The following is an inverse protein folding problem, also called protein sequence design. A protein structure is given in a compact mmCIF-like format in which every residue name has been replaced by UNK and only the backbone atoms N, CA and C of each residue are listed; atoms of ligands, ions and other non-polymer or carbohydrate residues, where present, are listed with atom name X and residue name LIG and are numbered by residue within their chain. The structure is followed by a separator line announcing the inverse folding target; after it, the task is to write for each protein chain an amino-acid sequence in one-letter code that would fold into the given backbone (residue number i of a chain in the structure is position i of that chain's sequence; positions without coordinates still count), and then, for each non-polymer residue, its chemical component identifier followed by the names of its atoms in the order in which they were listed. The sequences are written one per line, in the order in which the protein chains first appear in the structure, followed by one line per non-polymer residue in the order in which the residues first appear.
data_IF_366539485991
#
_entry.id   IF_366539485991
#
_cell.length_a   1.000
_cell.length_b   1.000
_cell.length_c   1.000
_cell.angle_alpha   90.00
_cell.angle_beta   90.00
_cell.angle_gamma   90.00
#
_symmetry.space_group_name_H-M   'P 1'
#
loop_
_entity.id
_entity.type
_entity.pdbx_description
1 polymer ?
#
# COMPACT_ATOMS: atom_id res chain seq x y z
N UNK A 1 6.70 45.22 17.07
CA UNK A 1 5.66 43.52 16.90
C UNK A 1 5.62 43.07 15.95
N UNK A 2 7.02 41.92 15.71
CA UNK A 2 6.90 40.94 14.98
C UNK A 2 6.63 39.56 14.62
N UNK A 3 6.15 39.67 13.52
CA UNK A 3 5.09 38.76 12.84
C UNK A 3 6.31 37.39 12.96
N UNK A 4 6.44 36.48 13.59
CA UNK A 4 6.81 34.88 13.14
C UNK A 4 5.56 34.51 12.26
N UNK A 5 6.52 34.76 11.09
CA UNK A 5 5.59 34.03 10.24
C UNK A 5 6.89 32.62 10.54
N UNK A 6 5.83 31.69 11.09
CA UNK A 6 5.69 29.93 11.07
C UNK A 6 6.33 29.53 9.80
N UNK A 7 6.87 29.11 9.16
CA UNK A 7 7.37 28.30 8.17
C UNK A 7 6.20 27.16 8.31
N UNK A 8 5.64 27.12 6.98
CA UNK A 8 4.41 25.88 6.70
C UNK A 8 5.20 24.29 7.45
N UNK A 9 4.36 24.09 8.52
CA UNK A 9 5.04 23.11 8.91
C UNK A 9 4.15 21.50 7.62
N UNK A 10 5.59 20.75 7.48
CA UNK A 10 5.41 20.01 6.52
C UNK A 10 4.53 18.68 6.85
N UNK A 11 3.82 18.30 6.30
CA UNK A 11 2.81 17.46 6.88
C UNK A 11 3.99 16.25 6.98
N UNK A 12 3.61 15.51 8.66
CA UNK A 12 4.44 14.14 9.09
C UNK A 12 4.09 12.90 7.73
N UNK A 13 4.90 12.39 7.47
CA UNK A 13 4.15 11.08 6.80
C UNK A 13 3.48 10.14 7.67
N UNK A 14 2.51 9.59 7.19
CA UNK A 14 2.10 8.69 7.94
C UNK A 14 2.25 7.35 7.22
N UNK A 15 3.11 6.70 7.55
CA UNK A 15 3.71 5.80 7.14
C UNK A 15 3.03 4.21 6.92
N UNK A 16 1.70 4.17 7.79
CA UNK A 16 1.16 3.15 7.48
C UNK A 16 -0.02 3.85 6.08
N UNK A 17 0.01 4.51 5.76
CA UNK A 17 -1.04 5.03 5.09
C UNK A 17 -0.45 4.15 3.77
N UNK A 18 0.84 4.11 3.77
CA UNK A 18 1.19 2.92 2.10
C UNK A 18 0.26 1.68 2.44
N UNK A 19 -0.11 0.68 3.30
CA UNK A 19 -0.74 -0.44 3.14
C UNK A 19 -2.59 -0.13 3.04
N UNK A 20 -3.04 1.44 3.63
CA UNK A 20 -4.43 1.75 3.62
C UNK A 20 -4.65 2.26 1.87
N UNK A 21 -3.62 3.23 1.60
CA UNK A 21 -4.24 3.43 0.45
C UNK A 21 -3.54 2.12 -0.73
N UNK A 22 -3.28 1.64 -0.63
CA UNK A 22 -3.11 -0.35 -1.00
C UNK A 22 -4.77 -1.11 -1.07
N UNK A 23 -5.73 -0.71 -0.16
CA UNK A 23 -6.50 -0.43 -0.17
C UNK A 23 -7.10 -0.09 -0.79
N UNK A 24 -7.50 1.41 -0.85
CA UNK A 24 -7.85 1.89 -1.76
C UNK A 24 -7.35 2.18 -2.74
N UNK A 25 -5.97 1.80 -3.44
CA UNK A 25 -5.88 1.29 -5.05
C UNK A 25 -6.65 -0.11 -5.13
N UNK A 26 -6.82 -1.07 -4.70
CA UNK A 26 -7.70 -2.23 -4.28
C UNK A 26 -9.62 -1.95 -4.86
N UNK A 27 -9.99 -0.71 -3.93
CA UNK A 27 -11.56 -0.15 -4.24
C UNK A 27 -11.30 0.19 -6.09
N UNK A 28 -10.29 1.25 -6.37
CA UNK A 28 -10.70 2.16 -7.12
C UNK A 28 -9.67 1.18 -8.82
N UNK A 29 -9.22 0.19 -8.52
CA UNK A 29 -9.26 -0.98 -9.64
C UNK A 29 -10.07 -1.94 -9.49
N UNK A 30 -10.95 -1.91 -8.48
CA UNK A 30 -12.22 -3.01 -8.69
C UNK A 30 -13.70 -1.86 -9.47
N UNK A 31 -13.18 -0.76 -9.58
CA UNK A 31 -14.48 0.02 -10.01
C UNK A 31 -14.04 0.14 -11.13
N UNK A 32 -12.80 -0.07 -11.60
CA UNK A 32 -11.96 -0.13 -13.02
C UNK A 32 -12.85 -1.35 -13.93
N UNK A 33 -12.40 -2.77 -13.35
CA UNK A 33 -13.16 -3.77 -13.51
C UNK A 33 -14.63 -3.53 -13.78
N UNK A 34 -15.18 -3.10 -12.58
CA UNK A 34 -16.75 -3.31 -12.78
C UNK A 34 -17.06 -2.23 -13.96
N UNK A 35 -16.44 -0.98 -14.48
CA UNK A 35 -16.88 -0.25 -15.71
C UNK A 35 -16.22 -0.90 -16.50
N UNK A 36 -15.61 -2.00 -17.05
CA UNK A 36 -15.13 -2.60 -18.16
C UNK A 36 -15.63 -3.96 -18.48
N UNK A 37 -17.38 -4.26 -17.50
CA UNK A 37 -18.06 -4.98 -17.77
C UNK A 37 -19.60 -3.97 -18.36
N UNK A 38 -19.56 -3.15 -18.24
CA UNK A 38 -21.10 -2.34 -18.58
C UNK A 38 -20.91 -2.30 -20.10
N UNK A 39 -22.39 -2.52 -20.28
CA UNK A 39 -22.00 -2.65 -21.94
C UNK A 39 -22.87 -1.54 -22.43
N UNK A 40 -22.42 -0.74 -23.41
CA UNK A 40 -23.01 0.40 -24.35
C UNK A 40 -23.53 0.40 -25.78
N UNK A 41 -23.99 1.62 -26.47
CA UNK A 41 -24.17 1.59 -27.68
C UNK A 41 -22.55 1.01 -28.39
N UNK A 42 -21.54 1.45 -27.83
CA UNK A 42 -20.15 1.40 -28.38
C UNK A 42 -19.34 0.07 -27.76
N UNK A 43 -19.97 -0.29 -26.79
CA UNK A 43 -19.21 -1.43 -25.95
C UNK A 43 -20.00 -2.79 -26.68
N UNK A 44 -19.50 -3.96 -27.12
CA UNK A 44 -20.11 -5.09 -26.99
C UNK A 44 -19.80 -5.75 -25.91
N UNK A 45 -20.46 -6.80 -26.26
CA UNK A 45 -19.84 -8.03 -24.85
C UNK A 45 -18.56 -8.26 -25.38
N UNK A 46 -18.00 -8.41 -26.54
CA UNK A 46 -16.52 -9.21 -26.71
C UNK A 46 -15.42 -7.72 -26.13
N UNK A 47 -15.75 -6.86 -26.28
CA UNK A 47 -14.88 -5.96 -26.17
C UNK A 47 -14.68 -5.64 -24.54
N UNK A 48 -16.19 -5.57 -23.89
CA UNK A 48 -16.13 -5.65 -22.58
C UNK A 48 -15.00 -6.71 -21.79
N UNK A 49 -15.35 -8.24 -22.29
CA UNK A 49 -14.26 -8.97 -21.79
C UNK A 49 -12.43 -8.82 -22.33
N UNK A 50 -12.70 -8.36 -23.34
CA UNK A 50 -11.52 -7.95 -23.70
C UNK A 50 -10.69 -7.12 -22.91
N UNK A 51 -10.95 -5.61 -22.35
CA UNK A 51 -11.32 -4.56 -21.45
C UNK A 51 -10.64 -4.79 -20.26
N UNK A 52 -11.97 -5.95 -19.73
CA UNK A 52 -11.98 -6.94 -18.20
C UNK A 52 -10.34 -7.33 -18.02
N UNK A 53 -10.55 -8.53 -19.12
CA UNK A 53 -9.08 -9.52 -19.37
C UNK A 53 -7.58 -8.35 -19.20
N UNK A 54 -7.70 -6.91 -20.13
CA UNK A 54 -6.17 -6.10 -19.44
C UNK A 54 -6.32 -5.49 -18.51
N UNK A 55 -7.35 -5.27 -17.56
CA UNK A 55 -6.90 -5.16 -16.28
C UNK A 55 -6.92 -6.15 -15.13
N UNK A 56 -7.61 -7.10 -15.79
CA UNK A 56 -7.49 -8.54 -14.40
C UNK A 56 -6.21 -8.62 -13.86
N UNK A 57 -5.33 -8.60 -14.72
CA UNK A 57 -3.77 -9.42 -14.59
C UNK A 57 -2.88 -8.64 -13.74
N UNK A 58 -3.14 -7.34 -14.00
CA UNK A 58 -2.21 -6.20 -13.18
C UNK A 58 -2.72 -5.86 -11.80
N UNK A 59 -4.16 -6.12 -11.77
CA UNK A 59 -4.83 -5.87 -10.56
C UNK A 59 -4.49 -6.90 -9.63
N UNK A 60 -4.68 -8.19 -9.91
CA UNK A 60 -4.02 -9.69 -9.30
C UNK A 60 -2.93 -9.83 -8.79
N UNK A 61 -1.62 -8.58 -9.83
CA UNK A 61 -0.30 -9.27 -9.59
C UNK A 61 -0.56 -7.96 -8.39
N UNK A 62 -0.90 -7.03 -8.15
CA UNK A 62 -1.27 -5.91 -7.35
C UNK A 62 -1.62 -6.32 -5.91
N UNK A 63 -2.82 -6.91 -6.15
CA UNK A 63 -3.13 -8.02 -4.45
C UNK A 63 -2.29 -8.72 -4.19
N UNK A 64 -2.08 -9.70 -4.91
CA UNK A 64 -0.98 -10.78 -4.30
C UNK A 64 0.36 -10.23 -3.98
N UNK A 65 0.52 -8.72 -4.18
CA UNK A 65 1.97 -8.01 -3.69
C UNK A 65 1.45 -7.72 -2.14
N UNK A 66 0.30 -6.88 -2.37
CA UNK A 66 0.05 -6.57 -1.15
C UNK A 66 -0.42 -7.39 0.13
N UNK A 67 -0.90 -8.84 -0.58
CA UNK A 67 -1.08 -10.10 0.55
C UNK A 67 -0.10 -10.64 0.97
N UNK A 68 1.28 -10.42 0.40
CA UNK A 68 2.71 -10.66 0.65
C UNK A 68 3.12 -9.90 1.62
N UNK A 69 3.06 -8.83 1.84
CA UNK A 69 2.85 -7.67 2.36
C UNK A 69 2.36 -7.83 3.79
N UNK A 70 1.53 -8.46 3.76
CA UNK A 70 0.64 -8.58 5.00
C UNK A 70 0.89 -9.74 5.75
N UNK A 71 1.45 -10.82 5.19
CA UNK A 71 1.61 -12.26 5.64
C UNK A 71 3.36 -12.27 5.66
N UNK A 72 3.76 -11.70 4.78
CA UNK A 72 4.98 -11.74 4.94
C UNK A 72 5.88 -13.24 3.90
N UNK A 73 7.17 -13.04 3.59
CA UNK A 73 7.95 -13.47 2.36
C UNK A 73 9.54 -13.98 2.76
N UNK A 74 10.22 -14.83 2.52
CA UNK A 74 11.37 -14.36 3.01
C UNK A 74 11.61 -14.33 4.36
N UNK A 75 12.02 -13.40 4.54
CA UNK A 75 12.66 -12.41 5.91
C UNK A 75 12.15 -11.73 6.59
N UNK A 76 11.03 -11.13 5.70
CA UNK A 76 10.02 -10.07 5.94
C UNK A 76 8.82 -11.28 7.19
N UNK A 77 8.46 -10.65 8.07
CA UNK A 77 7.83 -11.49 8.91
C UNK A 77 6.24 -11.13 8.19
N UNK A 78 6.01 -10.10 7.66
CA UNK A 78 4.54 -9.87 6.98
C UNK A 78 3.95 -8.74 8.43
N UNK A 79 3.42 -7.81 7.76
CA UNK A 79 2.52 -6.92 8.80
C UNK A 79 1.37 -7.84 9.74
N UNK A 80 1.02 -8.41 9.66
CA UNK A 80 0.11 -9.79 10.52
C UNK A 80 0.91 -9.71 11.42
N UNK A 81 2.20 -10.85 11.27
CA UNK A 81 2.38 -11.15 12.73
C UNK A 81 3.55 -10.33 13.14
N UNK A 82 3.70 -8.80 12.55
CA UNK A 82 4.48 -7.77 13.05
C UNK A 82 3.18 -7.38 14.46
N UNK A 83 2.08 -7.30 13.86
CA UNK A 83 1.36 -6.68 14.70
C UNK A 83 0.65 -8.02 15.75
N UNK A 84 0.25 -9.15 15.54
CA UNK A 84 0.40 -9.87 16.77
C UNK A 84 1.23 -9.53 17.80
N UNK A 85 2.81 -9.56 17.34
CA UNK A 85 3.39 -9.48 18.35
C UNK A 85 3.66 -8.23 18.66
N UNK A 86 3.21 -7.23 18.61
CA UNK A 86 3.29 -6.00 18.62
C UNK A 86 2.59 -5.19 19.57
N UNK A 87 1.44 -5.97 19.16
CA UNK A 87 -0.39 -5.49 20.03
C UNK A 87 -1.04 -6.79 19.95
N UNK A 88 -0.17 -7.67 20.89
CA UNK A 88 -1.78 -8.15 21.47
C UNK A 88 -1.88 -8.92 20.92
N UNK A 89 -1.75 -9.49 19.45
CA UNK A 89 -2.31 -10.68 18.36
C UNK A 89 -3.22 -10.02 17.70
N UNK A 90 -3.52 -8.59 17.55
CA UNK A 90 -4.37 -7.99 16.81
C UNK A 90 -5.07 -8.71 15.74
N UNK A 91 -4.10 -9.32 14.99
CA UNK A 91 -4.54 -9.78 13.53
C UNK A 91 -5.30 -11.28 13.86
N UNK A 92 -4.43 -12.08 14.50
CA UNK A 92 -4.81 -13.23 14.79
C UNK A 92 -6.49 -13.31 15.49
N UNK A 93 -6.86 -12.02 16.61
CA UNK A 93 -7.99 -12.08 17.14
C UNK A 93 -9.17 -11.52 15.84
N UNK A 94 -8.67 -11.12 15.15
CA UNK A 94 -9.65 -10.43 13.78
C UNK A 94 -9.90 -11.62 12.78
N UNK A 95 -9.19 -12.78 12.81
CA UNK A 95 -8.95 -14.07 11.85
C UNK A 95 -8.39 -13.69 10.70
N UNK A 96 -7.65 -12.42 10.78
CA UNK A 96 -6.90 -11.55 9.25
C UNK A 96 -6.27 -12.64 8.14
N UNK A 97 -5.64 -13.87 9.75
CA UNK A 97 -4.38 -15.00 8.34
C UNK A 97 -5.68 -15.61 8.04
N UNK A 98 -6.89 -15.68 7.91
CA UNK A 98 -7.70 -17.30 7.19
C UNK A 98 -8.61 -16.36 6.58
N UNK A 99 -8.15 -15.43 6.10
CA UNK A 99 -9.40 -14.15 4.87
C UNK A 99 -8.88 -14.30 3.63
N UNK A 100 -7.45 -14.49 3.49
CA UNK A 100 -6.96 -14.71 2.49
C UNK A 100 -6.98 -15.89 1.48
N UNK A 101 -7.41 -17.18 2.06
CA UNK A 101 -8.09 -18.32 0.91
C UNK A 101 -9.47 -18.51 0.92
N UNK A 102 -10.47 -17.59 0.78
CA UNK A 102 -11.54 -17.09 0.39
C UNK A 102 -11.56 -16.67 -0.25
N UNK A 103 -10.98 -15.64 -0.57
CA UNK A 103 -10.39 -14.57 -1.95
C UNK A 103 -9.22 -15.43 -3.20
N UNK A 104 -8.77 -16.22 -2.77
CA UNK A 104 -8.37 -16.71 -3.56
C UNK A 104 -9.24 -17.62 -4.80
N UNK A 105 -10.11 -18.26 -3.51
CA UNK A 105 -11.50 -19.15 -4.49
C UNK A 105 -12.37 -18.37 -5.48
N UNK A 106 -12.25 -17.65 -5.12
CA UNK A 106 -13.32 -16.39 -5.82
C UNK A 106 -12.20 -15.56 -7.32
N UNK A 107 -11.12 -15.79 -7.00
CA UNK A 107 -10.09 -15.13 -7.89
C UNK A 107 -10.09 -16.07 -9.11
N UNK A 108 -9.79 -17.66 -8.94
CA UNK A 108 -10.09 -18.49 -9.50
C UNK A 108 -11.41 -18.69 -10.44
N UNK A 109 -12.36 -18.63 -9.53
CA UNK A 109 -13.59 -18.66 -10.35
C UNK A 109 -13.81 -17.32 -11.06
N UNK A 110 -13.28 -15.92 -11.10
CA UNK A 110 -13.36 -14.89 -12.17
C UNK A 110 -12.67 -15.27 -13.09
N UNK A 111 -11.58 -15.81 -13.04
CA UNK A 111 -10.28 -16.68 -14.48
C UNK A 111 -10.89 -17.83 -15.03
N UNK A 112 -11.96 -18.78 -14.38
CA UNK A 112 -12.29 -19.65 -15.04
C UNK A 112 -13.39 -19.00 -15.74
N UNK A 113 -14.36 -17.54 -15.86
CA UNK A 113 -15.17 -17.07 -16.36
C UNK A 113 -14.83 -16.22 -17.53
N UNK A 114 -13.33 -16.17 -17.15
CA UNK A 114 -12.26 -15.57 -18.82
C UNK A 114 -11.83 -16.83 -19.53
N UNK A 115 -12.30 -17.60 -18.92
CA UNK A 115 -11.75 -18.89 -20.37
C UNK A 115 -12.39 -19.10 -21.77
N UNK A 116 -12.16 -19.87 -22.45
CA UNK A 116 -12.86 -19.86 -23.76
C UNK A 116 -14.48 -20.39 -23.34
N UNK A 117 -14.74 -21.07 -22.61
CA UNK A 117 -16.50 -21.25 -21.89
C UNK A 117 -17.03 -20.09 -20.93
N UNK A 118 -16.28 -18.78 -20.50
CA UNK A 118 -16.75 -18.47 -19.86
C UNK A 118 -18.36 -17.33 -20.96
N UNK A 119 -19.64 -16.61 -20.45
CA UNK A 119 -19.90 -15.98 -20.50
C UNK A 119 -19.55 -14.33 -20.26
N UNK A 120 -20.14 -13.27 -20.92
CA UNK A 120 -19.73 -12.13 -20.47
C UNK A 120 -20.56 -11.76 -18.78
N UNK A 121 -21.82 -12.54 -18.84
CA UNK A 121 -22.80 -12.47 -17.90
C UNK A 121 -22.20 -13.57 -16.49
N UNK A 122 -21.76 -14.62 -17.00
CA UNK A 122 -21.15 -15.21 -15.99
C UNK A 122 -19.48 -14.81 -15.37
N UNK A 123 -18.80 -13.98 -15.97
CA UNK A 123 -17.83 -13.01 -15.60
C UNK A 123 -18.40 -12.06 -15.04
N UNK A 124 -19.53 -10.87 -15.23
CA UNK A 124 -19.80 -10.17 -14.55
C UNK A 124 -20.34 -10.62 -13.07
N UNK A 125 -21.36 -11.23 -13.10
CA UNK A 125 -21.62 -12.41 -11.91
C UNK A 125 -20.59 -12.47 -10.91
N UNK A 126 -19.43 -13.46 -11.05
CA UNK A 126 -18.04 -13.97 -10.86
C UNK A 126 -17.56 -12.72 -9.70
N UNK A 127 -17.16 -11.68 -11.10
CA UNK A 127 -16.85 -10.63 -10.41
C UNK A 127 -17.45 -9.60 -9.31
N UNK A 128 -18.52 -9.49 -9.79
CA UNK A 128 -19.29 -9.10 -8.65
C UNK A 128 -19.37 -9.90 -7.49
N UNK A 129 -19.53 -11.05 -7.13
CA UNK A 129 -19.45 -11.62 -5.91
C UNK A 129 -17.72 -11.62 -5.22
N UNK A 130 -16.44 -11.34 -5.95
CA UNK A 130 -15.37 -11.43 -5.75
C UNK A 130 -15.32 -9.77 -5.18
N UNK A 131 -15.74 -9.02 -5.82
CA UNK A 131 -15.38 -7.66 -5.25
C UNK A 131 -16.17 -7.34 -4.05
N UNK A 132 -17.14 -7.86 -3.67
CA UNK A 132 -18.61 -8.09 -2.38
C UNK A 132 -17.21 -8.12 -1.69
N UNK A 133 -17.36 -9.79 -1.57
CA UNK A 133 -16.09 -10.23 -0.83
C UNK A 133 -14.66 -9.58 -0.35
N UNK A 134 -14.34 -9.32 -1.76
CA UNK A 134 -12.85 -8.13 -1.29
C UNK A 134 -12.42 -6.77 -0.59
N UNK A 135 -14.03 -6.68 -0.45
CA UNK A 135 -14.27 -4.85 -0.51
C UNK A 135 -14.96 -5.18 1.52
N UNK A 136 -15.03 -6.10 1.70
CA UNK A 136 -15.72 -6.66 3.21
C UNK A 136 -14.06 -7.12 4.02
N UNK A 137 -13.45 -7.85 3.23
CA UNK A 137 -12.38 -8.39 3.61
C UNK A 137 -11.72 -7.26 3.93
N UNK A 138 -11.48 -6.00 3.23
CA UNK A 138 -10.55 -4.54 3.10
C UNK A 138 -11.34 -3.65 4.52
N UNK A 139 -12.51 -3.80 4.68
CA UNK A 139 -13.16 -3.29 5.98
C UNK A 139 -12.77 -3.58 6.55
N UNK A 140 -12.92 -5.25 7.02
CA UNK A 140 -12.47 -5.57 8.47
C UNK A 140 -10.69 -5.87 8.60
N UNK A 141 -9.63 -5.96 7.68
CA UNK A 141 -8.55 -5.40 7.92
C UNK A 141 -8.24 -3.59 8.50
N UNK A 142 -8.52 -2.77 7.88
CA UNK A 142 -8.70 -1.24 8.18
C UNK A 142 -9.20 -1.19 9.86
N UNK A 143 -10.60 -2.21 10.26
CA UNK A 143 -11.61 -1.87 11.69
C UNK A 143 -10.01 -2.64 12.27
N UNK A 144 -9.48 -3.56 11.74
CA UNK A 144 -8.99 -4.26 12.83
C UNK A 144 -7.05 -4.02 13.18
N UNK A 145 -6.47 -3.34 12.16
CA UNK A 145 -5.74 -2.63 11.96
C UNK A 145 -4.96 -1.66 12.52
N UNK A 146 -6.28 -0.59 11.98
CA UNK A 146 -5.60 0.76 11.76
C UNK A 146 -5.84 1.52 13.46
N UNK A 147 -6.59 0.43 14.25
CA UNK A 147 -6.41 1.30 15.93
C UNK A 147 -5.08 0.70 16.46
N UNK A 148 -4.46 -0.41 16.41
CA UNK A 148 -3.48 -1.31 16.88
C UNK A 148 -2.16 -0.40 16.00
N UNK A 149 -2.22 -0.08 14.56
CA UNK A 149 -0.93 0.92 14.67
C UNK A 149 -1.04 2.39 14.67
N UNK A 150 -2.32 2.58 15.23
CA UNK A 150 -2.33 4.25 16.25
C UNK A 150 -1.83 4.09 16.75
N UNK A 151 -1.93 3.09 17.88
CA UNK A 151 -1.44 2.84 19.20
C UNK A 151 0.11 2.91 19.40
N UNK A 152 0.48 1.62 18.24
CA UNK A 152 1.84 1.84 18.04
C UNK A 152 2.64 3.09 17.99
N UNK A 153 2.01 3.85 16.98
CA UNK A 153 2.70 5.01 16.70
C UNK A 153 2.57 6.23 18.02
N UNK A 154 1.63 5.92 18.96
CA UNK A 154 1.54 7.17 19.76
C UNK A 154 2.21 6.14 20.87
N UNK A 155 2.89 5.08 20.98
CA UNK A 155 3.68 4.45 21.64
C UNK A 155 5.36 4.79 21.89
N UNK A 156 5.53 5.98 19.93
CA UNK A 156 6.86 6.41 19.87
C UNK A 156 7.39 4.91 18.92
N UNK A 157 6.98 4.01 18.60
CA UNK A 157 7.53 2.82 17.50
C UNK A 157 7.80 3.40 16.04
N UNK A 158 9.13 2.90 15.88
CA UNK A 158 9.81 3.14 14.65
C UNK A 158 9.13 2.99 13.66
N UNK A 159 8.25 3.30 13.16
CA UNK A 159 6.99 2.87 12.29
C UNK A 159 7.55 3.06 10.75
N UNK A 160 8.94 3.85 10.00
CA UNK A 160 9.56 3.13 9.11
C UNK A 160 9.80 2.20 9.02
N UNK A 161 10.81 2.16 10.41
CA UNK A 161 11.86 0.59 10.47
C UNK A 161 11.18 -0.18 10.24
N UNK A 162 9.73 -0.44 10.82
CA UNK A 162 8.48 -1.49 11.18
C UNK A 162 8.06 -1.92 9.40
N UNK A 163 7.78 -0.77 8.55
CA UNK A 163 7.10 -1.07 7.59
C UNK A 163 8.23 -1.10 6.13
N UNK A 164 9.50 -0.98 6.95
CA UNK A 164 10.67 -1.34 5.51
C UNK A 164 10.77 -2.99 6.05
N UNK A 165 11.04 -3.54 7.20
CA UNK A 165 11.12 -4.73 7.32
C UNK A 165 9.78 -5.79 7.23
N UNK A 166 9.04 -5.46 7.47
CA UNK A 166 7.63 -6.15 8.14
C UNK A 166 6.89 -6.28 6.80
N UNK A 167 7.06 -5.20 6.01
CA UNK A 167 6.21 -5.30 4.53
C UNK A 167 7.17 -4.68 3.48
N UNK A 168 7.45 -3.98 3.50
CA UNK A 168 8.19 -3.81 1.92
C UNK A 168 9.90 -5.03 1.50
N UNK A 169 10.50 -5.29 2.65
CA UNK A 169 11.67 -6.44 2.40
C UNK A 169 10.57 -7.55 1.86
N UNK A 170 9.42 -7.91 2.14
CA UNK A 170 8.76 -8.99 1.15
C UNK A 170 8.90 -9.01 -0.11
N UNK A 171 9.01 -7.50 -0.90
CA UNK A 171 9.04 -7.56 -2.10
C UNK A 171 10.54 -7.68 -2.66
N UNK A 172 10.81 -8.15 -4.12
CA UNK A 172 11.81 -7.88 -4.58
C UNK A 172 11.73 -6.28 -5.26
N UNK A 173 13.17 -5.95 -5.90
CA UNK A 173 12.83 -4.35 -6.28
C UNK A 173 11.92 -4.34 -7.92
N UNK A 174 11.62 -4.98 -8.61
CA UNK A 174 10.84 -5.44 -9.47
C UNK A 174 9.56 -5.10 -8.88
N UNK A 175 9.26 -6.14 -8.34
CA UNK A 175 7.81 -6.17 -7.15
C UNK A 175 7.45 -4.75 -7.14
N UNK A 176 8.13 -4.41 -6.22
CA UNK A 176 8.81 -2.89 -5.21
C UNK A 176 7.75 -1.72 -6.86
N UNK A 177 8.79 -1.74 -7.72
CA UNK A 177 8.50 -0.32 -9.18
C UNK A 177 7.19 -1.01 -9.58
N UNK A 178 6.55 -1.70 -9.35
CA UNK A 178 5.54 -2.57 -10.40
C UNK A 178 4.46 -1.89 -9.43
N UNK A 179 4.64 -2.23 -7.98
CA UNK A 179 3.87 -2.19 -6.79
C UNK A 179 3.64 -0.57 -6.74
N UNK A 180 4.39 0.10 -6.69
CA UNK A 180 4.64 1.69 -6.85
C UNK A 180 4.25 2.68 -8.13
N UNK A 181 4.26 1.92 -9.29
CA UNK A 181 3.57 2.79 -10.41
C UNK A 181 2.27 2.05 -10.52
N UNK A 182 1.61 1.24 -10.22
CA UNK A 182 0.33 0.58 -10.23
C UNK A 182 -0.62 1.54 -9.69
N UNK A 183 -0.31 1.31 -8.20
CA UNK A 183 -0.64 2.11 -7.05
C UNK A 183 -0.80 3.52 -7.62
N UNK A 184 0.08 4.32 -7.66
CA UNK A 184 0.40 5.89 -8.07
C UNK A 184 -0.62 6.07 -9.37
N UNK A 185 -0.34 5.54 -10.40
CA UNK A 185 -2.04 5.68 -11.50
C UNK A 185 -2.89 5.43 -10.83
N UNK A 186 -3.24 4.14 -10.07
CA UNK A 186 -4.84 3.98 -9.59
C UNK A 186 -5.46 5.09 -8.54
N UNK A 187 -4.31 5.56 -7.65
CA UNK A 187 -4.45 6.73 -7.21
C UNK A 187 -5.07 7.69 -7.38
N UNK A 188 -4.40 8.44 -8.70
CA UNK A 188 -4.61 9.67 -9.24
C UNK A 188 -5.65 9.90 -9.78
N UNK A 189 -6.33 8.40 -10.45
CA UNK A 189 -7.27 8.14 -11.54
C UNK A 189 -8.55 8.40 -10.43
N UNK A 190 -8.34 7.84 -9.54
CA UNK A 190 -9.31 7.31 -8.36
C UNK A 190 -9.36 8.65 -7.30
N UNK A 191 -9.09 10.08 -7.29
CA UNK A 191 -8.96 10.82 -6.23
C UNK A 191 -10.41 11.15 -5.46
N UNK A 192 -10.84 10.60 -5.41
CA UNK A 192 -12.51 11.27 -5.05
C UNK A 192 -11.84 11.46 -3.29
N UNK A 193 -12.28 13.03 -3.32
CA UNK A 193 -12.05 13.15 -1.52
C UNK A 193 -10.72 13.81 -1.39
N UNK A 194 -9.88 13.66 -1.71
CA UNK A 194 -8.21 13.88 -1.11
C UNK A 194 -7.19 13.49 -2.02
N UNK A 195 -5.89 14.05 -2.11
CA UNK A 195 -4.43 13.22 -2.71
C UNK A 195 -4.23 12.21 -2.16
N UNK A 196 -4.79 11.28 -2.32
CA UNK A 196 -4.31 9.69 -2.29
C UNK A 196 -3.04 9.70 -2.62
N UNK A 197 -2.87 9.89 -4.23
CA UNK A 197 -1.57 9.46 -4.24
C UNK A 197 -0.05 10.68 -3.85
N UNK A 198 -0.67 11.85 -3.15
CA UNK A 198 0.24 12.51 -2.76
C UNK A 198 0.96 12.14 -1.22
N UNK A 199 0.09 11.39 -0.43
CA UNK A 199 0.03 10.93 1.02
C UNK A 199 1.01 9.37 0.55
N UNK A 200 0.32 8.93 -0.18
CA UNK A 200 1.23 7.71 -0.81
C UNK A 200 2.77 7.87 -0.82
N UNK A 201 3.41 8.79 -1.96
CA UNK A 201 3.96 9.48 -2.38
C UNK A 201 5.35 9.80 -0.86
N UNK A 202 4.68 10.41 -0.09
CA UNK A 202 5.33 11.03 1.05
C UNK A 202 5.19 9.44 1.78
N UNK A 203 4.43 9.02 2.06
CA UNK A 203 4.73 7.96 2.60
C UNK A 203 5.96 6.60 2.08
N UNK A 204 6.43 6.73 0.93
CA UNK A 204 6.97 6.14 -0.01
C UNK A 204 8.71 6.48 0.88
N UNK A 205 8.68 8.17 0.45
CA UNK A 205 9.81 8.48 0.37
C UNK A 205 10.20 8.84 2.32
N UNK A 206 9.70 8.62 3.06
CA UNK A 206 9.49 8.59 4.54
C UNK A 206 10.27 7.06 5.16
N UNK A 207 9.90 5.78 4.21
CA UNK A 207 10.06 4.30 3.97
C UNK A 207 11.54 4.18 3.13
N UNK A 208 11.98 5.26 2.01
CA UNK A 208 13.29 4.65 1.82
C UNK A 208 14.28 4.93 2.28
N UNK A 209 15.36 3.33 2.05
CA UNK A 209 16.29 3.37 3.34
C UNK A 209 17.32 4.38 3.03
N UNK A 210 17.90 4.31 1.84
CA UNK A 210 18.67 5.94 1.26
C UNK A 210 18.34 6.92 0.15
N UNK A 211 19.11 7.46 -0.47
CA UNK A 211 18.95 8.24 -1.59
C UNK A 211 19.13 7.76 -2.90
N UNK A 212 19.68 6.21 -3.11
CA UNK A 212 19.66 5.73 -4.50
C UNK A 212 18.02 5.27 -4.36
N UNK A 213 18.05 4.29 -3.26
CA UNK A 213 16.46 3.70 -3.19
C UNK A 213 15.07 4.65 -3.74
N UNK A 214 15.11 5.94 -2.87
CA UNK A 214 14.21 7.11 -2.70
C UNK A 214 14.28 7.57 -4.65
N UNK A 215 15.76 7.40 -4.88
CA UNK A 215 15.55 8.26 -6.89
C UNK A 215 15.32 7.44 -7.46
N UNK A 216 15.22 6.01 -7.45
CA UNK A 216 14.51 4.98 -7.80
C UNK A 216 13.26 5.13 -8.52
N UNK A 217 12.55 4.91 -7.10
CA UNK A 217 10.72 5.46 -7.00
C UNK A 217 10.47 6.28 -7.26
N UNK A 218 11.10 7.51 -6.85
CA UNK A 218 10.69 8.74 -7.66
C UNK A 218 10.35 9.33 -9.09
N UNK A 219 11.68 8.18 -10.22
CA UNK A 219 11.41 8.12 -11.14
C UNK A 219 10.06 7.36 -11.67
N UNK A 220 9.69 6.34 -11.29
CA UNK A 220 8.52 5.87 -11.30
C UNK A 220 7.38 6.57 -10.82
N UNK A 221 7.58 7.17 -9.57
CA UNK A 221 6.39 8.21 -9.01
C UNK A 221 5.89 9.30 -10.38
N UNK A 222 7.15 9.90 -11.14
CA UNK A 222 7.30 11.04 -11.91
C UNK A 222 7.06 10.80 -13.33
N UNK A 223 7.05 9.39 -13.97
CA UNK A 223 6.29 8.79 -14.82
C UNK A 223 5.07 8.01 -14.66
N UNK A 224 4.63 7.98 -13.73
CA UNK A 224 3.23 7.49 -13.51
C UNK A 224 2.12 8.25 -13.54
N UNK A 225 2.76 9.48 -12.94
CA UNK A 225 1.70 10.94 -12.50
C UNK A 225 1.49 11.33 -13.88
N UNK A 226 0.27 12.40 -14.05
CA UNK A 226 0.11 13.76 -14.66
C UNK A 226 1.35 14.99 -14.36
N UNK A 227 1.25 15.86 -15.25
CA UNK A 227 2.48 16.92 -14.85
C UNK A 227 2.28 17.63 -13.61
N UNK A 228 0.59 17.69 -13.93
CA UNK A 228 -0.12 18.60 -12.39
C UNK A 228 0.45 17.58 -11.79
N UNK A 229 -0.10 16.68 -11.35
CA UNK A 229 -0.15 16.36 -9.91
C UNK A 229 1.50 15.72 -9.33
N UNK A 230 1.91 15.50 -10.57
CA UNK A 230 3.25 15.11 -9.94
C UNK A 230 4.27 17.09 -9.67
N UNK A 231 3.81 17.73 -10.25
CA UNK A 231 4.18 19.30 -9.61
C UNK A 231 3.44 19.23 -8.28
N UNK A 232 2.13 18.91 -7.62
CA UNK A 232 1.66 19.05 -6.45
C UNK A 232 2.20 18.52 -5.47
N UNK A 233 3.04 17.34 -5.83
CA UNK A 233 3.28 16.26 -5.16
C UNK A 233 5.00 16.80 -4.83
N UNK A 234 5.65 17.18 -5.97
CA UNK A 234 7.17 17.35 -5.62
C UNK A 234 7.14 18.67 -4.75
N UNK A 235 6.57 19.84 -4.53
CA UNK A 235 6.74 20.81 -4.05
C UNK A 235 6.24 20.28 -2.80
N UNK A 236 5.91 19.34 -2.26
CA UNK A 236 6.00 18.97 -0.75
C UNK A 236 7.09 17.97 -0.07
N UNK A 237 7.63 17.56 -0.91
CA UNK A 237 8.75 16.53 -0.32
C UNK A 237 9.70 16.70 -0.28
N UNK A 238 10.65 16.49 0.83
CA UNK A 238 11.57 16.82 1.50
C UNK A 238 12.96 16.79 0.57
N UNK A 239 13.65 17.53 0.78
CA UNK A 239 15.22 17.49 0.27
C UNK A 239 16.08 16.47 1.07
N UNK A 240 16.15 15.35 0.00
CA UNK A 240 17.03 14.32 0.54
C UNK A 240 18.78 14.69 1.13
N UNK A 241 18.99 15.26 0.90
CA UNK A 241 20.32 16.57 1.05
C UNK A 241 20.39 16.53 2.22
N UNK A 242 19.17 16.88 3.12
CA UNK A 242 19.11 17.28 4.59
C UNK A 242 19.15 15.73 5.42
N UNK A 243 19.25 14.95 4.67
CA UNK A 243 19.38 13.74 5.57
C UNK A 243 20.32 13.21 6.59
N UNK A 244 20.73 14.34 7.17
CA UNK A 244 21.79 14.50 8.22
C UNK A 244 20.65 13.57 9.68
N UNK A 245 21.40 12.87 10.86
CA UNK A 245 21.32 12.85 12.05
C UNK A 245 20.00 14.16 12.61
N UNK A 246 18.99 14.23 12.08
CA UNK A 246 17.92 15.37 12.58
C UNK A 246 16.97 15.37 11.33
N UNK A 247 16.85 15.07 10.43
CA UNK A 247 15.76 15.50 9.02
C UNK A 247 14.27 15.31 9.81
N UNK A 248 14.66 14.23 10.76
CA UNK A 248 12.76 14.06 11.21
C UNK A 248 13.57 13.84 13.06
N UNK A 249 12.50 15.25 14.26
CA UNK A 249 12.85 15.32 14.78
C UNK A 249 13.41 14.44 16.00
N UNK A 250 14.04 14.46 17.31
CA UNK A 250 14.17 13.64 17.79
C UNK A 250 13.06 13.00 18.44
N UNK A 251 12.46 11.80 19.13
CA UNK A 251 11.16 11.63 19.26
C UNK A 251 10.33 10.43 18.18
N UNK A 252 11.22 9.89 17.41
CA UNK A 252 10.53 9.26 16.22
C UNK A 252 11.66 8.31 15.85
N UNK A 253 12.01 7.29 16.89
CA UNK A 253 13.06 6.09 16.71
C UNK A 253 14.59 6.36 16.53
N UNK A 254 15.40 5.66 17.22
CA UNK A 254 15.20 4.75 18.24
C UNK A 254 15.53 5.99 19.77
N UNK A 255 14.62 5.79 20.89
CA UNK A 255 15.10 5.74 22.15
C UNK A 255 16.60 4.69 22.48
N UNK A 256 17.38 5.92 22.01
CA UNK A 256 18.46 5.36 23.22
C UNK A 256 18.31 5.14 24.77
N UNK A 257 17.91 4.14 25.68
CA UNK A 257 17.70 4.21 26.60
C UNK A 257 18.84 5.10 27.27
N UNK A 258 18.36 5.50 28.42
CA UNK A 258 19.39 6.24 28.97
C UNK A 258 20.21 5.39 30.30
N UNK A 259 20.89 4.38 29.70
CA UNK A 259 21.82 3.41 30.67
C UNK A 259 22.84 3.07 29.11
N UNK A 260 23.26 4.01 28.82
CA UNK A 260 24.73 3.31 27.94
C UNK A 260 26.03 2.31 28.05
N UNK A 261 24.98 1.11 27.64
CA UNK A 261 25.42 -0.05 28.09
C UNK A 261 25.79 -1.02 26.78
N UNK A 262 26.82 -0.67 25.82
CA UNK A 262 27.33 -1.79 25.15
C UNK A 262 27.25 -2.89 24.99
N UNK A 263 25.80 -4.06 24.14
CA UNK A 263 27.03 -5.88 24.43
C UNK A 263 27.64 -5.65 23.45
N UNK A 264 28.95 -6.05 23.94
CA UNK A 264 29.96 -6.82 23.17
C UNK A 264 29.41 -7.84 23.40
N UNK A 265 29.42 -8.65 21.72
CA UNK A 265 29.63 -10.23 21.48
C UNK A 265 31.47 -10.27 21.71
N UNK A 266 31.06 -11.28 22.89
CA UNK A 266 32.32 -12.38 22.58
C UNK A 266 31.87 -13.88 22.55
N UNK A 267 32.36 -14.58 21.61
CA UNK A 267 32.55 -16.19 21.41
C UNK A 267 31.95 -17.10 22.34
N UNK A 268 30.89 -18.07 21.19
CA UNK A 268 30.63 -19.09 21.30
C UNK A 268 31.72 -19.20 19.72
#
# INVERSE_FOLDING_TARGET
MGIYNSAPVKPRPEVFALMRNAHEVIRGASRDLAAALVLSDTVDKRTAVAQFRELWAPFIKFMQLHMKMEEGSGEAEGVFKMLDRLAKGSANNAGLHAEHSPIAGLERSVERALGPFGTHADLADRFRIFSEVNEAHLTVEQEAMMPAIKKLSEEGTDMRALMRQSAFAALSADETDFFVDYAVRTLEKHAEGHPRARVFVHALQAIAQDEAEWQRTHRIVQAALSAEAYAQVSAELVDMGAWGEGAYPPGQGPLMNAAGRGFCFSQI
#
